data_IF_916396794208
#
_entry.id   IF_916396794208
#
_cell.length_a   1.000
_cell.length_b   1.000
_cell.length_c   1.000
_cell.angle_alpha   90.00
_cell.angle_beta   90.00
_cell.angle_gamma   90.00
#
_symmetry.space_group_name_H-M   'P 1'
#
loop_
_entity.id
_entity.type
_entity.pdbx_description
1 polymer ?
#
# COMPACT_ATOMS: atom_id res chain seq x y z
N UNK A 1 20.75 7.57 5.98
CA UNK A 1 19.67 8.04 5.78
C UNK A 1 19.77 9.48 5.62
N UNK A 2 19.28 10.30 4.41
CA UNK A 2 19.38 11.45 4.17
C UNK A 2 17.96 11.80 4.56
N UNK A 3 17.66 13.29 5.03
CA UNK A 3 16.59 13.90 5.16
C UNK A 3 15.91 14.26 4.11
N UNK A 4 16.81 15.04 3.04
CA UNK A 4 15.53 15.42 1.83
C UNK A 4 14.39 13.77 1.27
N UNK A 5 15.30 12.77 1.10
CA UNK A 5 14.36 11.38 0.98
C UNK A 5 13.33 11.44 1.77
N UNK A 6 13.87 11.36 3.42
CA UNK A 6 12.77 11.53 4.22
C UNK A 6 11.66 12.39 4.25
N UNK A 7 11.70 13.53 3.94
CA UNK A 7 10.88 14.84 3.48
C UNK A 7 10.00 14.12 2.65
N UNK A 8 10.81 14.04 1.00
CA UNK A 8 10.00 13.52 0.04
C UNK A 8 9.15 12.21 0.01
N UNK A 9 9.37 10.88 0.90
CA UNK A 9 8.40 10.05 1.72
C UNK A 9 6.99 10.49 2.41
N UNK A 10 7.47 11.37 3.04
CA UNK A 10 5.99 12.36 3.81
C UNK A 10 5.88 12.54 3.31
N UNK A 11 5.75 13.73 2.61
CA UNK A 11 4.98 14.15 1.65
C UNK A 11 4.61 13.82 0.53
N UNK A 12 4.93 12.71 0.00
CA UNK A 12 3.75 11.84 -0.84
C UNK A 12 2.97 11.10 0.25
N UNK A 13 3.31 10.81 1.13
CA UNK A 13 2.27 10.30 2.30
C UNK A 13 1.26 11.07 2.44
N UNK A 14 1.17 12.32 2.60
CA UNK A 14 0.22 13.45 2.47
C UNK A 14 -0.34 13.46 1.00
N UNK A 15 -0.32 13.31 -0.01
CA UNK A 15 -0.75 14.01 -1.42
C UNK A 15 -0.30 14.61 -1.65
N UNK A 16 1.36 15.27 -1.28
CA UNK A 16 1.99 16.66 -1.69
C UNK A 16 3.07 15.99 -2.49
N UNK A 17 2.34 15.19 -3.70
CA UNK A 17 3.49 14.79 -4.60
C UNK A 17 4.43 15.39 -5.63
N UNK A 18 3.34 16.67 -6.42
CA UNK A 18 4.43 17.71 -6.77
C UNK A 18 5.57 18.31 -6.10
N UNK A 19 5.07 18.24 -4.62
CA UNK A 19 6.29 18.95 -3.74
C UNK A 19 7.68 17.79 -3.63
N UNK A 20 7.27 16.89 -2.65
CA UNK A 20 8.41 16.00 -2.58
C UNK A 20 9.16 15.54 -3.95
N UNK A 21 8.62 15.82 -5.22
CA UNK A 21 9.60 15.03 -6.30
C UNK A 21 10.77 16.00 -6.50
N UNK A 22 10.51 17.31 -6.03
CA UNK A 22 11.58 18.26 -5.85
C UNK A 22 13.00 17.79 -5.03
N UNK A 23 12.80 16.92 -3.56
CA UNK A 23 13.22 16.60 -2.37
C UNK A 23 14.10 15.00 -2.89
N UNK A 24 13.65 14.47 -3.52
CA UNK A 24 13.87 13.27 -3.76
C UNK A 24 15.56 13.13 -4.84
N UNK A 25 16.32 12.82 -3.88
CA UNK A 25 17.41 12.92 -4.26
C UNK A 25 18.23 11.80 -5.30
N UNK A 26 17.38 10.65 -4.77
CA UNK A 26 17.97 9.20 -5.93
C UNK A 26 16.96 9.51 -7.37
N UNK A 27 17.24 9.59 -8.16
CA UNK A 27 16.73 9.50 -9.73
C UNK A 27 15.32 8.33 -9.98
N UNK A 28 15.83 7.08 -9.23
CA UNK A 28 14.89 6.05 -9.86
C UNK A 28 13.74 6.38 -8.27
N UNK A 29 13.98 6.67 -7.32
CA UNK A 29 13.12 7.14 -6.31
C UNK A 29 11.85 7.77 -6.60
N UNK A 30 12.65 9.31 -7.44
CA UNK A 30 11.67 10.18 -8.17
C UNK A 30 11.05 9.70 -8.82
N UNK A 31 11.34 8.58 -10.03
CA UNK A 31 10.91 8.27 -10.95
C UNK A 31 9.56 7.38 -10.22
N UNK A 32 9.41 6.53 -9.25
CA UNK A 32 8.71 5.72 -9.04
C UNK A 32 7.34 6.71 -8.22
N UNK A 33 7.61 7.63 -7.23
CA UNK A 33 7.36 8.82 -6.39
C UNK A 33 5.62 9.62 -7.61
N UNK A 34 6.55 9.75 -9.03
CA UNK A 34 6.38 10.71 -10.42
C UNK A 34 4.90 9.47 -10.97
N UNK A 35 5.42 8.26 -11.17
CA UNK A 35 4.73 7.36 -11.66
C UNK A 35 3.47 6.60 -10.94
N UNK A 36 3.82 6.53 -9.60
CA UNK A 36 2.57 6.47 -8.84
C UNK A 36 1.54 7.43 -8.77
N UNK A 37 2.19 8.87 -8.49
CA UNK A 37 1.56 10.16 -8.38
C UNK A 37 0.15 10.22 -9.79
N UNK A 38 0.82 9.42 -10.79
CA UNK A 38 0.28 9.72 -12.19
C UNK A 38 -0.70 8.82 -12.33
N UNK A 39 -0.63 7.74 -11.93
CA UNK A 39 -1.40 6.87 -11.77
C UNK A 39 -2.59 7.31 -10.90
N UNK A 40 -2.18 7.20 -9.91
CA UNK A 40 -3.63 8.25 -8.97
C UNK A 40 -4.42 9.27 -9.25
N UNK A 41 -3.56 10.08 -9.99
CA UNK A 41 -4.39 10.75 -10.59
C UNK A 41 -5.21 10.55 -11.70
N UNK A 42 -5.07 9.17 -12.54
CA UNK A 42 -5.78 8.65 -13.82
C UNK A 42 -6.65 8.36 -12.93
N UNK A 43 -6.43 6.97 -11.69
CA UNK A 43 -7.60 6.58 -11.15
C UNK A 43 -8.81 6.99 -10.42
N UNK A 44 -8.38 8.51 -9.79
CA UNK A 44 -9.27 9.41 -9.16
C UNK A 44 -10.51 10.37 -10.17
N UNK A 45 -9.75 10.27 -11.47
CA UNK A 45 -10.33 10.83 -12.29
C UNK A 45 -11.14 10.33 -12.91
N UNK A 46 -12.72 11.17 -11.98
CA UNK A 46 -14.31 10.42 -12.59
C UNK A 46 -14.78 10.50 -14.16
N UNK A 47 -13.94 11.64 -14.74
CA UNK A 47 -14.57 11.58 -16.05
C UNK A 47 -13.78 10.28 -17.13
N UNK A 48 -13.14 9.92 -16.66
CA UNK A 48 -12.38 8.46 -17.72
C UNK A 48 -13.13 7.35 -17.15
N UNK A 49 -13.49 6.46 -18.06
CA UNK A 49 -13.93 5.33 -18.18
C UNK A 49 -13.92 4.55 -16.55
N UNK A 50 -14.54 3.88 -15.98
CA UNK A 50 -14.19 2.55 -14.97
C UNK A 50 -13.38 1.79 -15.00
N UNK A 51 -13.01 1.35 -16.48
CA UNK A 51 -12.40 0.00 -17.05
C UNK A 51 -10.53 0.76 -16.91
N UNK A 52 -10.22 1.97 -17.70
CA UNK A 52 -8.94 2.45 -17.20
C UNK A 52 -8.74 2.94 -15.75
N UNK A 53 -9.91 3.58 -14.79
CA UNK A 53 -9.68 4.02 -13.67
C UNK A 53 -9.29 2.26 -12.91
N UNK A 54 -10.06 1.85 -13.15
CA UNK A 54 -9.47 -0.03 -12.70
C UNK A 54 -8.09 0.06 -12.66
N UNK A 55 -7.81 -0.25 -13.86
CA UNK A 55 -5.87 -0.47 -14.51
C UNK A 55 -5.20 0.60 -13.89
N UNK A 56 -5.60 2.08 -14.04
CA UNK A 56 -4.91 3.02 -13.12
C UNK A 56 -4.42 2.74 -11.86
N UNK A 57 -5.85 2.01 -10.56
CA UNK A 57 -5.75 1.78 -9.81
C UNK A 57 -4.54 0.22 -9.28
N UNK A 58 -5.10 -0.16 -10.12
CA UNK A 58 -4.21 -1.41 -9.86
C UNK A 58 -2.48 -1.05 -10.27
N UNK A 59 -2.30 -0.40 -11.10
CA UNK A 59 -0.87 0.25 -11.49
C UNK A 59 -0.42 0.52 -10.59
N UNK A 60 -0.93 1.46 -9.72
CA UNK A 60 -0.49 2.40 -8.48
C UNK A 60 -0.20 1.27 -7.56
N UNK A 61 -1.26 0.21 -7.20
CA UNK A 61 -1.28 -0.31 -6.00
C UNK A 61 0.14 -1.34 -5.88
N UNK A 62 0.46 -1.95 -8.11
CA UNK A 62 1.72 -2.50 -7.81
C UNK A 62 3.06 -1.80 -7.59
N UNK A 63 2.88 -0.96 -7.84
CA UNK A 63 4.02 0.27 -7.73
C UNK A 63 4.47 0.55 -5.88
N UNK A 64 2.85 0.43 -5.34
CA UNK A 64 3.74 0.81 -4.08
C UNK A 64 4.03 -0.43 -3.59
N UNK A 65 3.20 -1.21 -4.03
CA UNK A 65 3.49 -2.88 -3.80
C UNK A 65 5.04 -3.26 -3.47
N UNK A 66 5.35 -3.20 -5.14
CA UNK A 66 6.79 -3.02 -5.43
C UNK A 66 8.01 -2.09 -4.74
N UNK A 67 7.88 -0.64 -4.41
CA UNK A 67 8.65 0.31 -4.26
C UNK A 67 7.96 1.09 -3.14
N UNK A 68 7.24 0.94 -2.55
CA UNK A 68 6.57 1.67 -1.51
C UNK A 68 7.48 2.47 -0.32
N UNK A 69 8.12 1.48 -0.30
CA UNK A 69 9.38 1.69 1.01
C UNK A 69 10.17 3.15 0.34
N UNK A 70 10.33 3.31 -0.77
CA UNK A 70 11.25 4.00 -1.29
C UNK A 70 10.55 5.09 -1.50
N UNK A 71 9.51 5.25 -2.10
CA UNK A 71 8.52 6.57 -2.22
C UNK A 71 7.66 6.86 -0.91
N UNK A 72 6.79 5.75 -0.02
CA UNK A 72 6.21 6.26 0.44
C UNK A 72 6.48 5.81 2.05
N UNK A 73 7.92 5.04 2.81
CA UNK A 73 7.85 4.21 3.58
C UNK A 73 8.01 5.14 4.86
N UNK A 74 7.32 4.93 6.06
CA UNK A 74 8.07 5.27 7.07
C UNK A 74 9.45 4.82 7.65
N UNK A 75 10.27 6.04 8.15
CA UNK A 75 11.91 5.67 8.03
C UNK A 75 11.78 4.97 9.66
N UNK A 76 11.35 4.72 10.53
CA UNK A 76 10.82 4.28 11.50
C UNK A 76 9.47 3.18 11.34
N UNK A 77 9.11 2.84 12.59
CA UNK A 77 7.08 2.16 12.52
C UNK A 77 6.58 3.27 11.66
N UNK A 78 5.27 2.53 10.99
CA UNK A 78 5.39 1.20 10.89
C UNK A 78 6.12 0.46 10.03
N UNK A 79 7.12 0.99 8.88
CA UNK A 79 8.00 0.14 7.87
C UNK A 79 9.21 -0.12 7.98
N UNK A 80 9.64 0.27 8.65
CA UNK A 80 11.49 0.82 9.37
C UNK A 80 12.37 0.61 7.66
N UNK A 81 11.93 1.94 7.08
CA UNK A 81 12.54 1.98 5.71
C UNK A 81 14.04 2.12 6.31
N UNK A 82 14.44 2.40 7.45
CA UNK A 82 15.99 2.75 8.01
C UNK A 82 16.43 1.29 7.69
N UNK A 83 15.79 0.41 7.69
CA UNK A 83 16.33 -0.97 7.89
C UNK A 83 15.86 -1.63 6.53
N UNK A 84 15.70 -1.03 5.57
CA UNK A 84 15.18 -1.57 4.70
C UNK A 84 14.19 -2.69 4.56
N UNK A 85 13.23 -2.33 5.09
CA UNK A 85 11.94 -3.48 5.93
C UNK A 85 12.43 -4.88 6.22
N UNK A 86 13.89 -4.96 6.73
CA UNK A 86 14.45 -6.36 6.62
C UNK A 86 13.87 -7.11 8.74
N UNK A 87 13.30 -5.93 8.97
CA UNK A 87 12.77 -6.45 10.79
C UNK A 87 12.16 -5.47 11.25
N UNK A 88 11.07 -5.28 11.91
CA UNK A 88 10.49 -4.43 12.81
C UNK A 88 10.98 -4.73 14.36
N UNK A 89 11.14 -3.48 14.71
CA UNK A 89 11.94 -3.55 16.33
C UNK A 89 10.21 -3.76 17.22
N UNK A 90 9.92 -4.83 18.05
CA UNK A 90 8.85 -5.33 18.89
C UNK A 90 9.21 -3.82 20.17
N UNK A 91 8.49 -2.57 20.27
CA UNK A 91 9.05 -1.31 21.05
C UNK A 91 8.96 -0.50 19.92
N UNK A 92 7.73 -0.10 19.51
CA UNK A 92 7.56 1.39 19.40
C UNK A 92 8.30 2.28 19.87
N UNK A 93 9.32 3.20 19.44
CA UNK A 93 10.25 4.23 20.05
C UNK A 93 9.07 5.10 21.74
N UNK A 94 7.87 5.07 21.44
CA UNK A 94 7.15 5.51 22.28
C UNK A 94 5.84 4.90 22.66
N UNK A 95 6.22 3.44 23.22
CA UNK A 95 5.62 2.29 23.65
C UNK A 95 6.45 2.57 25.25
N UNK A 96 5.68 3.53 25.93
CA UNK A 96 6.20 3.90 27.37
C UNK A 96 5.54 2.78 28.59
N UNK A 97 4.43 1.77 27.98
CA UNK A 97 3.94 0.74 29.12
C UNK A 97 4.97 0.19 29.26
N UNK A 98 5.84 -0.50 29.34
CA UNK A 98 6.64 -1.29 29.65
C UNK A 98 8.00 -0.85 30.24
N UNK A 99 8.12 0.30 30.39
CA UNK A 99 8.93 1.23 30.71
C UNK A 99 9.33 1.73 32.42
N UNK A 100 10.03 0.70 32.58
CA UNK A 100 10.04 0.14 34.62
C UNK A 100 10.81 2.06 35.20
N UNK A 101 11.38 2.55 34.14
CA UNK A 101 11.68 4.25 34.84
C UNK A 101 11.34 5.26 34.28
N UNK A 102 11.67 6.39 34.87
CA UNK A 102 11.28 8.09 34.41
C UNK A 102 11.47 7.90 32.83
N UNK A 103 10.71 8.12 31.96
CA UNK A 103 10.64 8.34 31.03
C UNK A 103 11.53 9.91 30.38
N UNK A 104 12.59 9.98 29.51
CA UNK A 104 13.05 11.54 29.18
C UNK A 104 11.79 11.97 28.38
N UNK A 105 10.99 11.38 27.59
CA UNK A 105 10.24 11.82 26.69
C UNK A 105 8.62 12.57 27.24
N UNK A 106 8.39 13.99 27.23
CA UNK A 106 7.45 14.38 28.12
C UNK A 106 6.10 13.83 27.07
N UNK A 107 5.23 14.28 27.94
CA UNK A 107 3.94 13.79 27.40
C UNK A 107 3.62 14.53 25.96
N UNK A 108 4.49 15.83 25.97
CA UNK A 108 4.00 16.62 24.38
C UNK A 108 4.68 16.11 23.15
N UNK A 109 5.84 15.35 23.45
CA UNK A 109 6.80 14.56 22.57
C UNK A 109 6.07 13.32 22.82
N UNK A 110 5.78 12.63 23.77
CA UNK A 110 4.86 11.26 23.31
C UNK A 110 4.16 11.31 22.18
N UNK A 111 3.20 12.62 22.58
CA UNK A 111 1.84 12.80 21.62
C UNK A 111 1.97 13.31 20.04
N UNK A 112 3.26 14.02 19.90
CA UNK A 112 3.57 14.44 18.85
C UNK A 112 3.85 13.34 17.83
N UNK A 113 4.76 12.33 18.87
CA UNK A 113 5.65 10.88 18.29
C UNK A 113 4.14 10.17 17.67
N UNK A 114 3.19 9.84 18.42
CA UNK A 114 2.03 9.55 17.93
C UNK A 114 1.05 10.04 16.82
N UNK A 115 1.17 10.96 16.64
CA UNK A 115 0.90 12.23 15.48
C UNK A 115 1.07 11.92 14.66
N UNK A 116 2.46 11.62 14.23
CA UNK A 116 3.54 10.94 13.41
C UNK A 116 3.32 9.60 12.68
N UNK A 117 2.50 9.09 13.67
CA UNK A 117 2.15 7.36 12.92
C UNK A 117 0.92 7.72 11.90
N UNK A 118 0.97 6.53 11.39
CA UNK A 118 -0.39 6.10 10.01
C UNK A 118 -1.64 6.75 10.63
N UNK A 119 -2.70 7.02 10.67
CA UNK A 119 -4.14 7.52 11.03
C UNK A 119 -4.85 5.72 10.93
N UNK A 120 -4.64 5.05 9.75
CA UNK A 120 -5.05 3.73 10.35
C UNK A 120 -3.87 2.86 9.42
N UNK A 121 -3.89 1.85 10.61
CA UNK A 121 -3.10 0.23 9.66
C UNK A 121 -1.82 0.80 10.04
N UNK A 122 -1.28 0.74 11.30
CA UNK A 122 0.09 0.98 11.92
C UNK A 122 0.86 -0.65 12.05
N UNK A 123 0.45 -1.21 10.63
CA UNK A 123 0.96 -3.12 10.57
C UNK A 123 2.77 -2.71 9.90
N UNK A 124 3.03 -3.27 10.67
CA UNK A 124 4.94 -3.73 10.14
C UNK A 124 4.78 -3.92 8.58
N UNK A 125 5.30 -3.04 7.33
CA UNK A 125 4.88 -2.91 6.08
C UNK A 125 3.83 -2.45 5.72
N UNK A 126 3.26 -1.72 6.51
CA UNK A 126 2.06 -0.96 6.21
C UNK A 126 1.53 -0.67 4.81
N UNK A 127 2.69 0.02 4.04
CA UNK A 127 2.79 0.33 2.51
C UNK A 127 1.81 -1.05 1.76
N UNK A 128 1.90 -2.16 2.05
CA UNK A 128 1.44 -3.08 1.48
C UNK A 128 -0.41 -3.63 1.73
N UNK A 129 -0.41 -2.91 3.04
CA UNK A 129 -1.85 -2.79 2.93
C UNK A 129 -2.62 -1.73 2.18
N UNK A 130 -1.73 -0.56 2.37
CA UNK A 130 -2.08 0.34 1.36
C UNK A 130 -2.42 0.01 -0.36
N UNK A 131 -1.17 -0.82 -0.56
CA UNK A 131 -1.64 -1.05 -1.90
C UNK A 131 -2.70 -2.27 -2.07
N UNK A 132 -2.81 -2.96 -1.27
CA UNK A 132 -4.39 -3.52 -1.20
C UNK A 132 -5.74 -2.80 -0.89
N UNK A 133 -5.66 -1.72 -0.57
CA UNK A 133 -6.47 -0.39 -0.95
C UNK A 133 -6.75 -0.50 -2.17
N UNK A 134 -5.81 0.26 -2.53
CA UNK A 134 -5.76 0.74 -4.09
C UNK A 134 -6.26 -0.90 -5.17
N UNK A 135 -5.95 -1.58 -5.12
CA UNK A 135 -6.14 -3.15 -5.56
C UNK A 135 -7.68 -3.08 -5.38
N UNK A 136 -8.33 -2.81 -4.06
CA UNK A 136 -9.57 -3.20 -3.24
C UNK A 136 -10.58 -2.28 -4.75
N UNK A 137 -10.06 -0.99 -4.65
CA UNK A 137 -10.70 -0.08 -5.56
C UNK A 137 -10.40 -0.13 -6.92
N UNK A 138 -9.50 -0.95 -7.59
CA UNK A 138 -9.73 -1.11 -8.39
C UNK A 138 -10.92 -2.31 -9.19
N UNK A 139 -10.79 -3.01 -7.65
CA UNK A 139 -11.81 -4.15 -8.22
C UNK A 139 -13.03 -3.77 -7.52
N UNK A 140 -13.39 -2.51 -7.12
CA UNK A 140 -14.56 -2.10 -7.12
C UNK A 140 -14.92 -1.76 -8.28
N UNK A 141 -14.06 -1.55 -9.56
CA UNK A 141 -14.92 -0.94 -10.27
C UNK A 141 -14.68 -2.03 -11.84
N UNK A 142 -14.58 -3.08 -11.22
CA UNK A 142 -14.43 -4.48 -12.56
C UNK A 142 -15.70 -5.21 -12.67
N UNK A 143 -16.27 -5.47 -13.34
CA UNK A 143 -17.16 -6.84 -13.36
C UNK A 143 -16.82 -7.94 -12.00
N UNK A 144 -17.82 -8.36 -11.28
CA UNK A 144 -17.05 -9.17 -10.79
C UNK A 144 -16.88 -10.96 -11.75
N UNK A 145 -17.67 -10.88 -12.29
CA UNK A 145 -17.49 -12.21 -12.81
C UNK A 145 -16.50 -11.93 -14.01
N UNK A 146 -15.86 -10.84 -14.15
CA UNK A 146 -14.49 -11.22 -15.47
C UNK A 146 -12.96 -11.95 -14.08
N UNK A 147 -12.52 -12.53 -15.34
CA UNK A 147 -10.59 -12.48 -14.75
C UNK A 147 -10.18 -11.72 -13.72
N UNK A 148 -10.45 -10.12 -14.70
CA UNK A 148 -9.60 -9.13 -14.20
C UNK A 148 -10.06 -9.25 -12.40
N UNK A 149 -11.06 -8.88 -11.98
CA UNK A 149 -11.95 -8.94 -10.62
C UNK A 149 -11.39 -9.75 -9.85
N UNK A 150 -11.03 -11.64 -10.47
CA UNK A 150 -10.79 -12.20 -9.69
C UNK A 150 -9.17 -12.01 -9.14
N UNK A 151 -8.49 -11.97 -10.79
CA UNK A 151 -6.55 -11.86 -10.32
C UNK A 151 -6.23 -10.84 -9.28
N UNK A 152 -7.10 -9.12 -9.61
CA UNK A 152 -6.60 -8.44 -8.69
C UNK A 152 -7.25 -8.79 -7.34
N UNK A 153 -7.95 -9.52 -7.02
CA UNK A 153 -8.08 -9.63 -5.12
C UNK A 153 -7.34 -10.77 -5.23
N UNK A 154 -7.11 -11.64 -5.60
CA UNK A 154 -6.35 -12.73 -5.68
C UNK A 154 -4.39 -12.14 -5.53
N UNK A 155 -4.34 -11.72 -6.29
CA UNK A 155 -2.78 -10.66 -6.01
C UNK A 155 -3.01 -9.96 -4.38
N UNK A 156 -3.80 -8.58 -4.61
CA UNK A 156 -4.21 -8.24 -3.10
C UNK A 156 -3.82 -8.92 -1.67
N UNK A 157 -4.66 -10.29 -1.98
CA UNK A 157 -4.52 -11.09 -1.06
C UNK A 157 -2.77 -11.42 -0.81
N UNK A 158 -2.02 -11.58 -1.73
CA UNK A 158 -1.15 -12.81 -1.89
C UNK A 158 0.07 -11.48 -0.99
N UNK A 159 -0.19 -10.34 -1.50
CA UNK A 159 0.73 -9.22 -0.74
C UNK A 159 0.84 -9.13 1.13
N UNK A 160 -0.16 -9.70 1.46
CA UNK A 160 -0.60 -9.57 2.90
C UNK A 160 -0.54 -10.96 3.44
N UNK A 161 -1.22 -12.07 2.77
CA UNK A 161 -2.10 -13.45 3.70
C UNK A 161 -0.37 -14.17 4.18
N UNK A 162 0.50 -13.88 4.35
CA UNK A 162 1.38 -15.02 5.74
C UNK A 162 2.04 -13.50 6.55
N UNK A 163 1.57 -12.41 6.40
CA UNK A 163 1.18 -11.74 7.55
C UNK A 163 -0.05 -11.31 8.34
N UNK A 164 -1.22 -11.30 7.39
CA UNK A 164 -2.72 -11.05 7.96
C UNK A 164 -3.34 -11.83 7.40
N UNK A 165 -3.38 -13.35 7.65
CA UNK A 165 -4.13 -14.21 7.21
C UNK A 165 -5.82 -13.91 7.10
N UNK A 166 -6.32 -12.36 8.10
CA UNK A 166 -7.67 -12.02 7.97
C UNK A 166 -8.29 -11.47 6.85
N UNK A 167 -7.20 -10.79 6.82
CA UNK A 167 -7.47 -9.84 5.42
C UNK A 167 -7.17 -10.67 4.25
N UNK A 168 -6.46 -11.54 4.09
CA UNK A 168 -6.28 -12.53 3.56
C UNK A 168 -7.58 -13.22 2.67
N UNK A 169 -8.30 -13.63 4.11
CA UNK A 169 -9.52 -14.48 3.65
C UNK A 169 -10.88 -13.93 4.07
N UNK A 170 -10.62 -12.31 4.36
CA UNK A 170 -11.66 -11.47 3.56
C UNK A 170 -11.99 -11.15 2.09
N UNK A 171 -10.20 -11.13 1.60
CA UNK A 171 -10.08 -10.77 -0.37
C UNK A 171 -10.93 -12.08 -0.69
N UNK A 172 -10.61 -13.20 -0.20
CA UNK A 172 -11.29 -14.76 -0.98
C UNK A 172 -12.70 -14.87 -0.50
N UNK A 173 -13.17 -14.05 0.60
CA UNK A 173 -14.52 -14.21 0.26
C UNK A 173 -15.25 -13.42 -0.48
N UNK A 174 -14.67 -12.07 -0.39
CA UNK A 174 -15.04 -11.59 -1.59
C UNK A 174 -15.03 -11.73 -2.68
N UNK A 175 -14.42 -11.92 -2.79
CA UNK A 175 -14.20 -12.99 -4.40
C UNK A 175 -15.29 -14.38 -4.55
N UNK A 176 -15.56 -14.72 -3.76
CA UNK A 176 -16.13 -16.13 -3.70
C UNK A 176 -17.29 -15.63 -3.75
N UNK A 177 -18.02 -14.86 -3.30
CA UNK A 177 -19.19 -14.28 -3.30
C UNK A 177 -20.12 -13.72 -3.90
N UNK A 178 -19.48 -13.00 -4.90
CA UNK A 178 -19.86 -12.56 -6.21
C UNK A 178 -18.80 -13.00 -7.35
N UNK A 179 -17.82 -13.72 -7.42
CA UNK A 179 -17.01 -13.81 -9.06
C UNK A 179 -17.15 -15.20 -9.72
N UNK A 180 -16.66 -15.74 -10.44
CA UNK A 180 -16.37 -16.36 -11.17
C UNK A 180 -15.85 -17.49 -10.92
N UNK A 181 -15.43 -19.20 -11.07
CA UNK A 181 -14.63 -19.85 -10.32
C UNK A 181 -13.39 -20.03 -11.36
N UNK A 182 -12.33 -19.51 -11.08
CA UNK A 182 -11.10 -20.28 -12.47
C UNK A 182 -10.43 -21.51 -11.75
N UNK A 183 -9.98 -22.53 -12.58
CA UNK A 183 -8.80 -23.56 -12.15
C UNK A 183 -8.01 -23.00 -10.89
N UNK A 184 -7.02 -21.64 -11.47
CA UNK A 184 -6.29 -21.10 -10.47
C UNK A 184 -6.56 -20.93 -8.97
N UNK A 185 -8.04 -20.73 -8.91
CA UNK A 185 -8.54 -20.10 -7.34
C UNK A 185 -8.27 -20.95 -6.24
N UNK A 186 -8.26 -22.11 -6.53
CA UNK A 186 -7.66 -23.87 -5.29
C UNK A 186 -6.23 -23.09 -5.10
N UNK A 187 -5.33 -21.86 -5.41
CA UNK A 187 -4.18 -21.10 -4.89
C UNK A 187 -4.67 -19.78 -4.95
N UNK A 188 -5.41 -19.61 -4.59
CA UNK A 188 -5.91 -17.77 -4.38
C UNK A 188 -5.04 -16.84 -3.22
N UNK A 189 -4.45 -16.12 -4.03
CA UNK A 189 -3.63 -15.53 -2.89
C UNK A 189 -1.86 -16.20 -2.32
N UNK A 190 -1.73 -17.16 -3.71
CA UNK A 190 -0.41 -17.94 -3.39
C UNK A 190 -0.13 -17.73 -4.96
N UNK A 191 -0.90 -18.19 -6.02
CA UNK A 191 -0.41 -18.38 -7.16
C UNK A 191 -1.75 -17.45 -8.21
N UNK A 192 -1.38 -16.35 -8.02
CA UNK A 192 -2.39 -15.15 -9.20
C UNK A 192 -1.60 -15.09 -10.04
N UNK A 193 -2.94 -15.16 -11.34
CA UNK A 193 -2.06 -14.58 -12.53
C UNK A 193 -2.09 -13.14 -12.94
N UNK A 194 -1.79 -12.79 -13.91
CA UNK A 194 -1.98 -11.08 -14.47
C UNK A 194 -3.13 -11.19 -14.60
N UNK A 195 -3.66 -9.48 -13.99
CA UNK A 195 -5.51 -9.22 -14.50
C UNK A 195 -5.40 -8.93 -15.76
N UNK A 196 -6.38 -10.15 -16.54
CA UNK A 196 -6.53 -9.91 -18.10
C UNK A 196 -7.71 -8.55 -17.90
N UNK A 197 -7.40 -7.32 -18.10
CA UNK A 197 -8.29 -6.35 -18.27
C UNK A 197 -8.75 -6.05 -19.96
N UNK A 198 -8.00 -6.95 -20.66
CA UNK A 198 -8.44 -6.44 -21.88
C UNK A 198 -9.50 -7.53 -22.34
N UNK A 199 -10.49 -8.48 -21.76
CA UNK A 199 -11.14 -9.13 -21.91
C UNK A 199 -12.39 -8.91 -21.12
N UNK A 200 -12.05 -7.53 -20.12
CA UNK A 200 -13.25 -6.62 -20.14
C UNK A 200 -13.66 -5.98 -20.84
N UNK A 201 -15.42 -6.39 -21.21
CA UNK A 201 -16.23 -5.68 -22.17
C UNK A 201 -16.42 -4.35 -21.51
N UNK A 202 -15.96 -3.23 -22.86
CA UNK A 202 -16.24 -1.91 -22.07
C UNK A 202 -18.10 -1.54 -21.44
#
# INVERSE_FOLDING_TARGET
MQLRELLARRLMRVGRAPEALAYFDIPNYRQAAQQYADELKAAKDKSTAPLTRAQAYYRAANLLRAQGLEFTGYEMTPDYAIYGAGYSYLGDAFDTRELKHKSWIDSAEEARAKAALPEEDNRFLHYRWQAVGLAQQAADLLPPKSQAYAAVLCNAASWVIKRDAKTGRALYQRYINTGTRYPWTAKFGYDCPAPDFAAVAP
#
